data_IF_228790706793
#
_entry.id   IF_228790706793
#
_cell.length_a   1.000
_cell.length_b   1.000
_cell.length_c   1.000
_cell.angle_alpha   90.00
_cell.angle_beta   90.00
_cell.angle_gamma   90.00
#
_symmetry.space_group_name_H-M   'P 1'
#
loop_
_entity.id
_entity.type
_entity.pdbx_description
1 polymer ?
#
# COMPACT_ATOMS: atom_id res chain seq x y z
N UNK A 1 10.67 -24.45 7.47
CA UNK A 1 10.19 -25.29 5.58
C UNK A 1 9.84 -23.81 4.70
N UNK A 2 9.11 -22.91 4.75
CA UNK A 2 9.07 -21.74 4.27
C UNK A 2 10.59 -21.05 3.36
N UNK A 3 11.18 -21.06 4.03
CA UNK A 3 12.70 -20.78 3.14
C UNK A 3 13.01 -21.26 2.29
N UNK A 4 13.07 -22.77 2.64
CA UNK A 4 13.58 -23.87 1.43
C UNK A 4 12.76 -23.96 0.03
N UNK A 5 11.81 -24.02 0.27
CA UNK A 5 10.81 -23.52 -1.10
C UNK A 5 11.14 -22.27 -1.76
N UNK A 6 10.79 -21.13 -1.11
CA UNK A 6 10.95 -20.03 -1.99
C UNK A 6 12.21 -19.93 -2.61
N UNK A 7 13.36 -20.90 -2.12
CA UNK A 7 14.73 -20.59 -2.47
C UNK A 7 15.19 -21.37 -3.93
N UNK A 8 14.07 -22.52 -3.69
CA UNK A 8 14.17 -23.56 -4.98
C UNK A 8 13.28 -22.84 -5.97
N UNK A 9 12.35 -22.14 -5.76
CA UNK A 9 11.60 -21.55 -7.27
C UNK A 9 12.65 -20.38 -7.32
N UNK A 10 13.33 -19.22 -6.84
CA UNK A 10 13.84 -18.46 -7.53
C UNK A 10 15.27 -18.98 -8.00
N UNK A 11 15.84 -20.43 -7.61
CA UNK A 11 16.21 -20.99 -8.31
C UNK A 11 16.35 -22.23 -9.95
N UNK A 12 15.00 -22.47 -9.66
CA UNK A 12 15.01 -22.83 -10.69
C UNK A 12 13.19 -22.59 -11.40
N UNK A 13 12.76 -21.28 -10.79
CA UNK A 13 11.52 -21.14 -11.48
C UNK A 13 10.43 -21.44 -12.85
N UNK A 14 11.77 -21.00 -14.06
CA UNK A 14 11.32 -22.06 -15.40
C UNK A 14 10.20 -22.97 -15.41
N UNK A 15 10.99 -24.25 -14.66
CA UNK A 15 10.43 -25.58 -14.53
C UNK A 15 9.33 -25.84 -13.14
N UNK A 16 9.90 -25.16 -12.33
CA UNK A 16 8.34 -25.70 -10.75
C UNK A 16 7.39 -24.23 -10.82
N UNK A 17 7.36 -23.47 -11.67
CA UNK A 17 6.33 -22.48 -11.52
C UNK A 17 4.92 -22.87 -11.30
N UNK A 18 4.41 -23.74 -12.53
CA UNK A 18 3.25 -24.43 -12.21
C UNK A 18 3.43 -25.09 -11.20
N UNK A 19 3.66 -25.71 -10.73
CA UNK A 19 3.54 -26.62 -9.98
C UNK A 19 3.89 -25.90 -8.39
N UNK A 20 4.60 -24.94 -8.17
CA UNK A 20 4.45 -24.27 -7.19
C UNK A 20 3.25 -23.61 -7.18
N UNK A 21 2.35 -22.84 -7.84
CA UNK A 21 1.55 -21.97 -7.75
C UNK A 21 0.09 -23.12 -7.37
N UNK A 22 0.06 -24.40 -7.64
CA UNK A 22 -0.90 -25.07 -7.32
C UNK A 22 -0.78 -25.93 -5.38
N UNK A 23 0.69 -25.74 -5.05
CA UNK A 23 0.84 -26.07 -3.80
C UNK A 23 0.74 -24.55 -2.94
N UNK A 24 1.20 -23.76 -3.53
CA UNK A 24 1.37 -22.27 -3.11
C UNK A 24 -0.01 -21.93 -1.80
N UNK A 25 -1.28 -21.91 -2.51
CA UNK A 25 -2.33 -21.44 -1.17
C UNK A 25 -2.04 -22.50 -0.12
N UNK A 26 -1.82 -24.06 0.41
CA UNK A 26 -1.67 -24.76 1.32
C UNK A 26 -0.10 -23.92 2.44
N UNK A 27 0.42 -22.93 1.74
CA UNK A 27 1.54 -22.54 2.73
C UNK A 27 0.86 -21.17 3.13
N UNK A 28 -0.33 -20.40 3.17
CA UNK A 28 -1.05 -19.65 3.57
C UNK A 28 -1.36 -20.54 4.60
N UNK A 29 -1.20 -20.16 5.87
CA UNK A 29 -1.71 -20.67 7.03
C UNK A 29 -1.60 -19.46 8.10
N UNK A 30 -2.30 -19.43 9.31
CA UNK A 30 -2.38 -18.31 10.46
C UNK A 30 -0.98 -18.21 10.81
N UNK A 31 -0.08 -19.54 11.08
CA UNK A 31 1.28 -19.22 11.72
C UNK A 31 2.28 -18.69 10.40
N UNK A 32 2.15 -18.68 9.11
CA UNK A 32 2.73 -18.15 8.29
C UNK A 32 2.59 -16.73 7.52
N UNK A 33 1.08 -16.32 7.54
CA UNK A 33 0.64 -15.19 6.82
C UNK A 33 1.40 -14.34 7.25
N UNK A 34 1.96 -13.61 7.94
CA UNK A 34 2.41 -12.62 8.23
C UNK A 34 3.96 -12.71 7.57
N UNK A 35 4.71 -13.39 8.17
CA UNK A 35 6.06 -13.57 7.61
C UNK A 35 5.98 -14.26 6.27
N UNK A 36 5.20 -14.93 6.07
CA UNK A 36 5.32 -14.77 4.20
C UNK A 36 5.44 -13.91 3.37
N UNK A 37 4.22 -13.20 3.71
CA UNK A 37 4.71 -11.31 2.72
C UNK A 37 5.46 -11.13 2.27
N UNK A 38 6.63 -10.54 3.32
CA UNK A 38 8.18 -9.95 3.09
C UNK A 38 9.07 -11.03 2.19
N UNK A 39 9.12 -12.44 2.58
CA UNK A 39 9.78 -13.30 1.56
C UNK A 39 9.16 -13.58 0.15
N UNK A 40 8.22 -13.00 0.38
CA UNK A 40 7.70 -12.67 -1.32
C UNK A 40 7.51 -11.86 -2.07
N UNK A 41 7.81 -10.93 -1.47
CA UNK A 41 8.16 -9.56 -1.83
C UNK A 41 9.82 -9.59 -2.29
N UNK A 42 10.31 -10.23 -1.59
CA UNK A 42 11.87 -10.57 -1.29
C UNK A 42 12.37 -11.47 -2.41
N UNK A 43 12.01 -12.30 -3.38
CA UNK A 43 12.20 -13.61 -4.02
C UNK A 43 13.40 -12.69 -5.06
N UNK A 44 12.88 -11.41 -5.80
CA UNK A 44 14.20 -10.98 -6.65
C UNK A 44 15.40 -11.22 -5.52
N UNK A 45 15.39 -10.38 -4.19
CA UNK A 45 16.75 -10.16 -3.50
C UNK A 45 17.47 -11.41 -3.27
N UNK A 46 16.36 -12.09 -2.90
CA UNK A 46 17.26 -13.86 -2.49
C UNK A 46 17.27 -14.55 -4.08
N UNK A 47 17.33 -13.89 -5.40
CA UNK A 47 17.91 -15.03 -6.34
C UNK A 47 19.50 -14.00 -6.47
N UNK A 48 19.39 -12.84 -6.54
CA UNK A 48 20.60 -12.11 -6.51
C UNK A 48 21.57 -12.39 -5.41
N UNK A 49 21.02 -13.04 -4.74
CA UNK A 49 22.11 -13.43 -3.34
C UNK A 49 22.02 -15.13 -3.88
N UNK A 50 21.61 -15.60 -4.15
CA UNK A 50 21.82 -17.15 -4.65
C UNK A 50 22.62 -17.00 -5.79
N UNK A 51 22.96 -16.01 -6.47
CA UNK A 51 23.68 -15.98 -7.42
C UNK A 51 24.47 -15.28 -7.12
N UNK A 52 24.80 -14.32 -6.26
CA UNK A 52 26.30 -13.91 -5.76
C UNK A 52 27.10 -15.22 -5.04
N UNK A 53 26.78 -16.19 -4.32
CA UNK A 53 26.99 -17.17 -4.01
C UNK A 53 27.40 -17.94 -4.88
N UNK A 54 26.72 -18.21 -5.93
CA UNK A 54 26.93 -18.68 -6.97
C UNK A 54 28.59 -18.51 -7.60
N UNK A 55 28.59 -17.39 -7.82
CA UNK A 55 29.66 -16.54 -8.75
C UNK A 55 30.92 -16.69 -7.24
N UNK A 56 30.90 -16.57 -6.34
CA UNK A 56 31.58 -16.42 -5.30
C UNK A 56 32.18 -17.62 -4.58
N UNK A 57 31.32 -18.58 -5.16
CA UNK A 57 31.78 -20.37 -5.30
C UNK A 57 32.51 -21.10 -6.38
N UNK A 58 32.64 -20.12 -7.51
CA UNK A 58 33.09 -20.06 -8.83
C UNK A 58 34.24 -20.89 -9.12
N UNK A 59 34.57 -21.86 -9.88
CA UNK A 59 35.50 -22.48 -10.14
C UNK A 59 37.07 -22.86 -9.30
N UNK A 60 36.76 -24.06 -8.71
CA UNK A 60 37.80 -25.17 -8.77
C UNK A 60 38.36 -24.97 -10.04
N UNK A 61 38.32 -24.32 -11.21
CA UNK A 61 39.41 -24.12 -12.54
C UNK A 61 40.71 -23.89 -11.79
N UNK A 62 41.50 -24.98 -11.14
CA UNK A 62 42.95 -25.16 -10.99
C UNK A 62 42.74 -26.54 -11.67
N UNK A 63 43.39 -26.09 -13.48
CA UNK A 63 44.33 -27.80 -13.61
C UNK A 63 43.06 -28.93 -13.65
N UNK A 64 42.23 -29.40 -14.50
CA UNK A 64 42.26 -30.87 -14.99
C UNK A 64 40.78 -30.47 -16.40
N UNK A 65 41.14 -30.62 -17.12
CA UNK A 65 40.16 -30.62 -18.12
C UNK A 65 39.63 -32.32 -18.27
N UNK A 66 38.73 -32.59 -17.73
CA UNK A 66 37.80 -33.83 -17.92
C UNK A 66 36.31 -33.58 -17.48
N UNK A 67 35.81 -32.79 -16.15
CA UNK A 67 34.80 -33.00 -15.62
C UNK A 67 33.96 -31.92 -16.15
N UNK A 68 33.36 -31.42 -17.38
CA UNK A 68 32.13 -30.86 -17.41
C UNK A 68 30.97 -31.66 -17.46
N UNK A 69 30.49 -31.58 -15.98
CA UNK A 69 28.61 -32.19 -15.56
C UNK A 69 28.48 -31.88 -13.85
N UNK A 70 29.15 -31.53 -13.23
CA UNK A 70 28.85 -31.56 -11.76
C UNK A 70 28.67 -30.05 -11.38
N UNK A 71 27.59 -29.19 -11.41
CA UNK A 71 27.11 -28.01 -10.73
C UNK A 71 27.42 -27.86 -9.27
N UNK A 72 27.58 -27.60 -8.52
CA UNK A 72 28.29 -28.06 -6.98
C UNK A 72 27.43 -26.76 -6.10
N UNK A 73 26.00 -25.86 -7.15
CA UNK A 73 24.91 -25.44 -6.24
C UNK A 73 23.77 -26.43 -5.95
N UNK A 74 23.25 -27.58 -6.44
CA UNK A 74 22.74 -28.71 -5.96
C UNK A 74 23.07 -29.53 -5.14
N UNK A 75 24.52 -29.85 -4.53
CA UNK A 75 25.40 -30.44 -3.41
C UNK A 75 25.16 -29.69 -2.31
N UNK A 76 24.97 -28.27 -3.04
CA UNK A 76 25.06 -27.35 -1.31
C UNK A 76 23.78 -27.18 -0.88
N UNK A 77 22.64 -27.05 -1.94
CA UNK A 77 21.31 -27.54 -1.46
C UNK A 77 20.85 -28.87 -1.00
N UNK A 78 21.35 -29.96 -1.49
CA UNK A 78 21.27 -30.72 -0.77
C UNK A 78 21.88 -30.97 0.36
N UNK A 79 23.33 -30.37 0.70
CA UNK A 79 24.13 -30.27 2.37
C UNK A 79 23.25 -29.72 3.29
N UNK A 80 22.58 -28.47 2.73
CA UNK A 80 21.44 -27.80 3.65
C UNK A 80 20.43 -28.88 4.04
N UNK A 81 19.90 -29.45 2.80
CA UNK A 81 18.61 -30.42 3.01
C UNK A 81 19.00 -31.44 4.01
N UNK A 82 20.15 -31.77 3.94
CA UNK A 82 20.67 -33.17 5.13
C UNK A 82 20.92 -32.35 6.49
N UNK A 83 21.93 -31.48 6.73
CA UNK A 83 21.97 -30.43 7.92
C UNK A 83 20.29 -30.35 8.71
N UNK A 84 19.40 -29.98 7.37
CA UNK A 84 18.04 -29.66 8.22
C UNK A 84 16.95 -30.86 8.44
N UNK A 85 17.48 -31.91 8.34
CA UNK A 85 17.13 -33.48 8.70
C UNK A 85 17.91 -33.94 9.74
N UNK A 86 18.93 -33.50 9.87
CA UNK A 86 19.89 -34.40 10.63
C UNK A 86 20.64 -33.79 11.53
N UNK A 87 20.33 -32.38 11.63
CA UNK A 87 20.70 -31.22 12.85
C UNK A 87 22.19 -31.51 12.90
N UNK A 88 22.87 -32.13 12.41
CA UNK A 88 24.69 -32.16 12.59
C UNK A 88 25.37 -30.58 12.17
N UNK A 89 25.72 -29.87 13.01
CA UNK A 89 26.17 -28.54 12.55
C UNK A 89 27.78 -29.20 11.85
N UNK A 90 28.40 -29.01 11.06
CA UNK A 90 29.86 -29.22 10.48
C UNK A 90 30.30 -28.79 11.18
N UNK A 91 31.42 -29.87 11.81
CA UNK A 91 32.18 -30.22 13.27
C UNK A 91 33.22 -29.44 12.95
N UNK A 92 33.56 -28.38 14.11
CA UNK A 92 34.39 -28.06 14.14
C UNK A 92 35.92 -28.62 14.15
N UNK A 93 36.64 -28.94 12.80
CA UNK A 93 37.73 -29.73 13.20
C UNK A 93 39.10 -28.84 13.63
N UNK A 94 39.55 -28.51 14.08
CA UNK A 94 40.56 -28.42 14.63
C UNK A 94 41.61 -29.45 14.24
N UNK A 95 42.56 -28.36 13.54
CA UNK A 95 43.93 -28.80 12.99
C UNK A 95 45.00 -27.83 12.64
N UNK A 96 45.74 -27.82 13.40
CA UNK A 96 46.79 -26.78 13.21
C UNK A 96 47.68 -26.48 11.39
N UNK A 97 47.93 -25.80 10.59
CA UNK A 97 48.93 -25.72 10.14
C UNK A 97 49.00 -24.23 9.34
N UNK A 98 50.11 -23.72 10.06
CA UNK A 98 50.46 -22.25 9.40
C UNK A 98 50.98 -22.38 8.12
N UNK A 99 50.48 -21.46 7.00
CA UNK A 99 51.01 -21.31 6.01
C UNK A 99 50.62 -20.02 5.63
N UNK A 100 51.01 -19.03 5.72
CA UNK A 100 51.20 -17.45 4.89
C UNK A 100 50.95 -17.69 3.58
N UNK A 101 50.33 -16.69 2.70
CA UNK A 101 50.06 -16.56 1.29
C UNK A 101 48.93 -17.34 0.50
N UNK A 102 47.93 -17.01 0.88
CA UNK A 102 46.61 -16.72 -0.61
C UNK A 102 46.03 -15.59 0.27
N UNK A 103 45.40 -14.64 -0.72
CA UNK A 103 44.95 -13.61 -0.46
C UNK A 103 43.96 -14.07 0.38
N UNK A 104 43.27 -13.75 1.10
CA UNK A 104 41.94 -14.35 2.07
C UNK A 104 40.58 -13.90 0.93
N UNK A 105 40.60 -14.70 0.58
CA UNK A 105 39.37 -14.70 0.15
C UNK A 105 38.11 -13.93 0.73
N UNK A 106 37.84 -13.44 0.05
CA UNK A 106 36.46 -12.37 0.76
C UNK A 106 35.17 -13.24 1.14
N UNK A 107 35.23 -14.09 2.01
CA UNK A 107 34.21 -14.57 2.22
C UNK A 107 33.41 -14.25 3.41
N UNK A 108 32.12 -14.21 2.98
CA UNK A 108 30.76 -13.85 3.78
C UNK A 108 30.80 -12.35 4.14
N UNK A 109 30.27 -11.68 3.28
CA UNK A 109 29.52 -10.58 3.30
C UNK A 109 28.35 -10.82 4.10
N UNK A 110 27.77 -10.52 5.36
CA UNK A 110 27.31 -11.15 6.60
C UNK A 110 25.93 -10.67 6.06
N UNK A 111 25.38 -9.61 5.10
CA UNK A 111 24.05 -9.93 5.06
C UNK A 111 23.69 -10.58 3.77
N UNK A 112 24.50 -11.26 3.02
CA UNK A 112 23.88 -12.57 2.26
C UNK A 112 23.63 -13.68 2.83
N UNK A 113 24.86 -14.46 3.94
CA UNK A 113 24.33 -14.98 5.04
C UNK A 113 23.14 -15.36 6.07
N UNK A 114 22.68 -13.45 5.93
CA UNK A 114 21.76 -13.57 7.03
C UNK A 114 20.02 -13.81 6.06
N UNK A 115 20.19 -13.63 4.53
CA UNK A 115 19.53 -13.38 3.40
C UNK A 115 19.57 -15.22 3.15
N UNK A 116 20.24 -15.64 3.26
CA UNK A 116 20.23 -17.13 3.13
C UNK A 116 20.20 -18.25 4.05
N UNK A 117 20.43 -17.43 5.44
CA UNK A 117 19.81 -18.63 6.91
C UNK A 117 18.62 -19.02 6.69
N UNK A 118 18.24 -19.93 6.97
CA UNK A 118 17.26 -21.04 7.26
C UNK A 118 16.80 -20.38 8.60
N UNK A 119 15.53 -19.74 8.20
CA UNK A 119 14.83 -19.17 9.25
C UNK A 119 13.66 -20.04 9.65
N UNK A 120 14.05 -20.75 10.66
CA UNK A 120 13.50 -22.29 11.56
C UNK A 120 12.96 -21.55 12.71
N UNK A 121 13.44 -20.24 12.81
CA UNK A 121 13.16 -19.59 14.33
C UNK A 121 12.35 -17.80 13.85
N UNK A 122 11.37 -18.57 12.83
CA UNK A 122 10.90 -17.10 12.20
C UNK A 122 11.56 -16.21 11.54
N UNK A 123 10.66 -15.96 10.52
CA UNK A 123 11.07 -14.44 9.56
C UNK A 123 11.71 -13.76 10.28
N UNK A 124 12.82 -12.93 10.38
CA UNK A 124 13.60 -12.11 10.87
C UNK A 124 13.50 -10.72 10.01
N UNK A 125 12.22 -9.63 10.84
CA UNK A 125 12.34 -8.06 9.68
C UNK A 125 13.83 -7.89 9.50
N UNK A 126 13.82 -7.84 7.87
CA UNK A 126 15.06 -7.85 7.17
C UNK A 126 15.08 -6.19 6.32
N UNK A 127 16.15 -6.10 7.36
CA UNK A 127 16.39 -4.62 7.36
C UNK A 127 16.85 -3.80 5.75
N UNK A 128 16.03 -3.40 4.94
CA UNK A 128 16.69 -2.87 4.02
C UNK A 128 16.85 -1.49 3.54
N UNK A 129 17.09 -0.79 4.66
CA UNK A 129 18.02 0.34 4.81
C UNK A 129 19.40 0.10 5.14
N UNK A 130 19.96 -0.96 5.23
CA UNK A 130 21.57 -1.38 5.63
C UNK A 130 22.05 -1.18 4.64
N UNK A 131 23.51 -0.50 4.73
CA UNK A 131 24.40 0.05 3.69
C UNK A 131 24.38 -1.38 2.72
N UNK A 132 24.79 -2.33 3.08
CA UNK A 132 25.17 -3.71 2.55
C UNK A 132 23.60 -3.87 1.17
N UNK A 133 22.30 -3.83 1.88
CA UNK A 133 21.42 -4.28 0.63
C UNK A 133 21.16 -3.11 -0.03
N UNK A 134 21.14 -1.84 0.16
CA UNK A 134 21.62 -0.37 -0.77
C UNK A 134 22.72 -0.88 -1.61
N UNK A 135 24.01 -1.47 -1.54
CA UNK A 135 24.93 -1.05 -2.71
C UNK A 135 25.00 -2.31 -3.53
N UNK A 136 24.40 -3.83 -2.96
CA UNK A 136 24.28 -4.59 -3.92
C UNK A 136 22.50 -4.16 -4.74
N UNK A 137 21.68 -3.74 -4.19
CA UNK A 137 20.43 -3.42 -5.10
C UNK A 137 21.14 -2.43 -6.45
N UNK A 138 21.69 -1.41 -6.12
CA UNK A 138 22.65 -0.22 -6.66
C UNK A 138 23.48 -1.65 -8.00
N UNK A 139 24.49 -2.28 -7.44
CA UNK A 139 25.19 -3.41 -8.13
C UNK A 139 24.24 -4.16 -9.58
N UNK A 140 22.70 -4.60 -8.78
CA UNK A 140 21.93 -5.39 -9.35
C UNK A 140 21.15 -4.79 -10.73
N UNK A 141 20.95 -3.67 -10.18
CA UNK A 141 20.55 -2.13 -11.19
C UNK A 141 21.51 -2.12 -12.50
N UNK A 142 22.82 -1.93 -12.25
CA UNK A 142 23.61 -1.45 -13.51
C UNK A 142 24.47 -3.42 -14.22
N UNK A 143 23.80 -4.20 -13.48
CA UNK A 143 24.37 -5.53 -13.77
C UNK A 143 23.11 -6.25 -15.38
N UNK A 144 23.55 -6.64 -16.65
CA UNK A 144 22.60 -7.58 -16.55
C UNK A 144 21.70 -8.41 -16.02
N UNK A 145 20.35 -8.16 -16.26
CA UNK A 145 19.55 -8.76 -15.71
C UNK A 145 20.03 -10.36 -16.05
N UNK A 146 20.06 -11.50 -15.01
CA UNK A 146 19.73 -13.05 -16.02
C UNK A 146 18.26 -13.47 -15.81
N UNK A 147 18.23 -14.54 -16.82
CA UNK A 147 17.05 -14.69 -17.16
C UNK A 147 16.01 -15.26 -15.70
N UNK A 148 16.83 -16.11 -14.74
CA UNK A 148 16.11 -16.16 -13.63
C UNK A 148 15.34 -15.10 -12.56
N UNK A 149 16.23 -13.63 -12.65
CA UNK A 149 15.92 -12.61 -11.86
C UNK A 149 14.67 -12.25 -13.19
N UNK A 150 14.49 -11.87 -14.02
CA UNK A 150 13.36 -11.64 -15.19
C UNK A 150 12.28 -12.47 -14.80
N UNK A 151 12.43 -14.14 -14.65
CA UNK A 151 11.25 -14.84 -14.42
C UNK A 151 11.00 -13.96 -13.51
N UNK A 152 11.52 -14.48 -12.41
CA UNK A 152 10.99 -13.79 -10.78
C UNK A 152 10.52 -12.61 -10.52
N UNK A 153 11.11 -11.68 -10.80
CA UNK A 153 10.28 -10.31 -11.20
C UNK A 153 9.04 -10.62 -11.40
N UNK A 154 8.76 -11.92 -12.41
CA UNK A 154 7.18 -12.08 -13.25
C UNK A 154 6.41 -12.96 -12.47
N UNK A 155 7.00 -13.95 -12.09
CA UNK A 155 6.02 -14.77 -10.90
C UNK A 155 5.41 -13.90 -9.73
N UNK A 156 6.61 -13.20 -8.89
CA UNK A 156 6.36 -12.73 -7.54
C UNK A 156 5.04 -11.99 -7.57
N UNK A 157 4.75 -10.72 -8.18
CA UNK A 157 3.53 -10.48 -8.65
C UNK A 157 2.19 -11.75 -8.65
N UNK A 158 1.92 -12.53 -9.09
CA UNK A 158 1.20 -13.31 -9.23
C UNK A 158 0.86 -14.01 -8.26
N UNK A 159 2.39 -14.84 -7.03
CA UNK A 159 2.09 -14.87 -6.04
C UNK A 159 1.45 -14.31 -4.76
N UNK A 160 1.95 -13.14 -5.03
CA UNK A 160 1.18 -11.72 -4.62
C UNK A 160 -0.14 -11.85 -4.25
N UNK A 161 -0.67 -11.81 -5.55
CA UNK A 161 -2.52 -11.87 -6.14
C UNK A 161 -2.77 -12.69 -5.01
N UNK A 162 -1.98 -14.00 -5.49
CA UNK A 162 -3.17 -14.98 -5.16
C UNK A 162 -2.92 -15.12 -3.51
N UNK A 163 -2.02 -14.72 -2.85
CA UNK A 163 -1.63 -14.58 -1.60
C UNK A 163 -2.52 -13.46 -1.01
N UNK A 164 -2.98 -12.59 -1.63
CA UNK A 164 -3.94 -11.60 -1.23
C UNK A 164 -5.23 -11.74 -1.46
N UNK A 165 -5.94 -12.70 -2.47
CA UNK A 165 -6.95 -13.39 -2.74
C UNK A 165 -7.23 -14.21 -1.73
N UNK A 166 -6.33 -15.02 -1.27
CA UNK A 166 -6.52 -15.69 -0.33
C UNK A 166 -6.80 -15.26 1.10
N UNK A 167 -6.05 -14.24 1.41
CA UNK A 167 -5.46 -13.34 2.53
C UNK A 167 -7.60 -12.29 2.97
N UNK A 168 -7.93 -12.08 1.82
CA UNK A 168 -9.40 -11.09 1.50
C UNK A 168 -10.64 -12.37 1.82
N UNK A 169 -9.88 -13.47 1.72
CA UNK A 169 -11.22 -14.62 1.99
C UNK A 169 -11.06 -15.17 3.11
N UNK A 170 -10.10 -15.74 3.41
CA UNK A 170 -9.74 -16.87 4.47
C UNK A 170 -9.21 -16.26 5.98
N UNK A 171 -8.21 -15.12 5.84
CA UNK A 171 -7.61 -14.56 6.77
C UNK A 171 -8.51 -14.03 8.17
N UNK A 172 -8.33 -13.79 9.23
CA UNK A 172 -8.65 -13.28 10.39
C UNK A 172 -8.47 -11.57 10.01
N UNK A 173 -9.24 -10.83 10.60
CA UNK A 173 -8.89 -9.22 10.83
C UNK A 173 -7.79 -9.08 11.49
N UNK A 174 -7.80 -9.20 12.92
CA UNK A 174 -6.56 -9.12 13.39
C UNK A 174 -5.32 -9.42 12.57
N UNK A 175 -5.02 -10.23 11.57
CA UNK A 175 -3.96 -10.88 11.02
C UNK A 175 -4.07 -9.99 9.61
N UNK A 176 -4.83 -9.11 9.15
CA UNK A 176 -5.39 -8.15 7.79
C UNK A 176 -4.62 -7.12 8.60
N UNK A 177 -5.04 -6.72 10.02
CA UNK A 177 -4.58 -5.70 10.27
C UNK A 177 -3.20 -5.32 10.82
N UNK A 178 -2.59 -6.52 10.96
CA UNK A 178 -1.18 -6.83 11.22
C UNK A 178 -0.19 -6.44 9.86
N UNK A 179 -1.43 -6.95 8.75
CA UNK A 179 -0.34 -6.84 8.02
C UNK A 179 -0.56 -5.31 6.89
N UNK A 180 -1.22 -4.62 7.13
CA UNK A 180 -1.63 -3.34 6.51
C UNK A 180 0.28 -2.79 6.82
N UNK A 181 0.66 -2.46 8.17
CA UNK A 181 1.33 -1.47 8.46
C UNK A 181 3.08 -2.03 7.58
N UNK A 182 3.08 -3.65 7.80
CA UNK A 182 3.93 -4.20 7.21
C UNK A 182 3.99 -3.78 5.57
N UNK A 183 2.98 -3.56 4.82
CA UNK A 183 2.63 -3.37 3.18
C UNK A 183 2.63 -1.84 3.17
N UNK A 184 2.90 -1.14 3.98
CA UNK A 184 2.82 0.43 4.08
C UNK A 184 4.32 0.62 4.30
N UNK A 185 5.10 0.01 5.07
CA UNK A 185 7.04 0.31 5.20
C UNK A 185 7.50 -0.29 3.83
N UNK A 186 6.54 -1.73 2.98
CA UNK A 186 7.43 -1.87 2.33
C UNK A 186 7.51 -1.63 0.37
N UNK A 187 6.33 -0.22 0.90
CA UNK A 187 5.47 0.15 -0.71
C UNK A 187 6.66 1.30 -0.88
N UNK A 188 7.86 1.74 -0.31
CA UNK A 188 8.83 2.23 -0.82
C UNK A 188 10.04 1.71 -0.75
N UNK A 189 10.13 0.57 -0.12
CA UNK A 189 11.27 -1.01 0.00
C UNK A 189 11.10 -1.96 -0.90
N UNK A 190 10.99 -1.73 -2.71
CA UNK A 190 11.17 -2.76 -3.31
C UNK A 190 12.02 -2.84 -4.18
N UNK A 191 12.04 -3.87 -4.70
CA UNK A 191 13.91 -4.08 -5.65
C UNK A 191 13.58 -3.39 -7.20
N UNK A 192 14.43 -2.64 -7.27
CA UNK A 192 14.79 -1.55 -8.52
C UNK A 192 14.64 -1.99 -9.69
N UNK A 193 13.15 -2.77 -9.67
CA UNK A 193 13.14 -2.62 -11.43
C UNK A 193 11.45 -2.27 -11.41
N UNK A 194 11.56 -1.30 -12.95
CA UNK A 194 9.94 -0.20 -12.85
C UNK A 194 8.88 -1.12 -13.03
N UNK A 195 8.63 -2.45 -13.53
CA UNK A 195 7.84 -3.26 -13.82
C UNK A 195 7.20 -3.57 -13.01
N UNK A 196 8.23 -4.50 -12.08
CA UNK A 196 7.75 -5.24 -10.75
C UNK A 196 7.44 -3.97 -10.08
N UNK A 197 8.01 -2.86 -9.11
CA UNK A 197 7.77 -1.62 -8.72
C UNK A 197 6.46 -1.31 -8.77
N UNK A 198 6.02 -1.11 -10.29
CA UNK A 198 4.42 -0.72 -10.67
C UNK A 198 3.37 -1.89 -10.02
N UNK A 199 3.76 -2.98 -10.71
CA UNK A 199 2.53 -4.37 -10.52
C UNK A 199 2.68 -4.24 -9.22
N UNK A 200 3.83 -4.59 -8.22
CA UNK A 200 3.39 -4.82 -6.65
C UNK A 200 3.34 -4.13 -5.98
N UNK A 201 3.88 -2.53 -6.21
CA UNK A 201 2.86 -1.30 -5.58
C UNK A 201 1.06 -1.19 -5.64
N UNK A 202 0.80 -1.39 -7.06
CA UNK A 202 -0.47 -1.73 -7.43
C UNK A 202 -1.35 -2.68 -6.82
N UNK A 203 -0.97 -3.80 -6.74
CA UNK A 203 -1.61 -4.88 -5.90
C UNK A 203 -1.47 -4.76 -4.47
N UNK A 204 -0.53 -4.17 -3.83
CA UNK A 204 -0.58 -3.65 -2.19
C UNK A 204 -1.51 -2.57 -2.13
N UNK A 205 -1.67 -1.50 -2.72
CA UNK A 205 -2.21 -0.79 -2.90
C UNK A 205 -4.21 -1.26 -2.28
N UNK A 206 -4.31 -1.92 -4.29
CA UNK A 206 -5.56 -2.56 -4.25
C UNK A 206 -6.15 -3.54 -2.82
N UNK A 207 -5.31 -4.41 -2.54
CA UNK A 207 -5.49 -5.33 -0.85
C UNK A 207 -6.07 -3.97 0.26
N UNK A 208 -4.58 -2.94 0.44
CA UNK A 208 -4.81 -2.21 1.58
C UNK A 208 -6.29 -1.61 1.48
N UNK A 209 -6.78 -1.12 0.11
CA UNK A 209 -8.10 -0.14 -0.05
C UNK A 209 -9.18 -1.56 0.01
N UNK A 210 -9.07 -2.97 -0.17
CA UNK A 210 -10.36 -3.49 -0.27
C UNK A 210 -10.18 -4.20 1.22
N UNK A 211 -9.15 -4.14 2.16
CA UNK A 211 -9.22 -4.37 3.57
C UNK A 211 -9.80 -3.36 4.37
N UNK A 212 -9.71 -1.67 4.13
CA UNK A 212 -10.31 -1.11 4.19
C UNK A 212 -12.06 -0.59 3.77
N UNK A 213 -12.33 -1.08 2.71
CA UNK A 213 -13.82 -1.47 2.52
C UNK A 213 -14.00 -2.73 2.93
N UNK A 214 -13.65 -3.56 3.80
CA UNK A 214 -14.08 -4.88 4.53
C UNK A 214 -14.14 -4.62 5.32
N UNK A 215 -13.35 -4.12 6.29
CA UNK A 215 -13.34 -3.48 7.96
C UNK A 215 -12.92 -2.68 7.85
N UNK A 216 -13.99 -1.40 7.72
CA UNK A 216 -13.73 0.38 7.87
C UNK A 216 -13.23 0.43 9.55
N UNK A 217 -13.53 -0.30 10.47
CA UNK A 217 -12.65 -0.05 11.97
C UNK A 217 -10.85 -0.06 11.88
N UNK A 218 -10.22 -0.77 10.83
CA UNK A 218 -9.04 -0.87 10.57
C UNK A 218 -8.10 0.44 10.74
N UNK A 219 -9.18 1.78 9.92
CA UNK A 219 -8.55 3.23 9.70
C UNK A 219 -8.68 3.40 11.04
N UNK A 220 -9.49 3.08 11.93
CA UNK A 220 -9.34 3.95 13.55
C UNK A 220 -7.55 3.16 14.41
N UNK A 221 -7.84 1.65 14.02
CA UNK A 221 -7.28 1.15 14.65
C UNK A 221 -5.48 1.01 14.35
N UNK A 222 -5.44 1.91 12.87
CA UNK A 222 -4.10 2.02 12.44
C UNK A 222 -3.79 3.38 12.15
N UNK A 223 -4.40 4.28 12.93
CA UNK A 223 -4.31 5.94 13.24
C UNK A 223 -2.91 6.34 13.17
N UNK A 224 -2.41 5.77 14.04
CA UNK A 224 -0.82 6.03 13.78
C UNK A 224 0.10 5.60 12.86
N UNK A 225 0.10 4.69 12.50
CA UNK A 225 0.81 4.52 11.12
C UNK A 225 0.42 5.08 9.43
N UNK A 226 -1.34 5.35 9.72
CA UNK A 226 -1.65 5.82 8.71
C UNK A 226 -0.98 7.45 8.67
N UNK A 227 -0.88 8.29 10.12
CA UNK A 227 -0.63 10.00 9.75
C UNK A 227 0.93 9.58 9.80
N UNK A 228 1.88 8.48 10.13
CA UNK A 228 2.99 8.78 9.99
C UNK A 228 3.35 8.16 8.50
N UNK A 229 2.50 7.84 7.59
CA UNK A 229 2.51 7.81 6.47
C UNK A 229 2.19 8.88 5.57
N UNK A 230 1.28 9.60 5.94
CA UNK A 230 0.81 10.90 5.53
C UNK A 230 2.37 12.38 5.71
N UNK A 231 2.91 11.92 6.77
CA UNK A 231 4.10 13.10 7.18
C UNK A 231 5.14 13.41 6.40
N UNK A 232 5.41 11.82 5.37
CA UNK A 232 6.28 11.45 4.54
C UNK A 232 6.21 11.61 3.22
N UNK A 233 4.92 12.18 2.80
CA UNK A 233 4.13 12.20 1.53
C UNK A 233 4.98 13.02 0.58
N UNK A 234 5.55 13.75 1.25
CA UNK A 234 6.37 14.83 0.32
C UNK A 234 8.08 14.29 -0.42
N UNK A 235 8.37 13.57 0.39
CA UNK A 235 10.11 12.82 0.35
C UNK A 235 10.26 11.73 -1.14
N UNK A 236 9.15 11.41 -1.91
CA UNK A 236 9.23 10.27 -2.91
C UNK A 236 7.40 10.67 -3.63
N UNK A 237 7.72 10.61 -4.96
CA UNK A 237 6.64 10.38 -5.38
C UNK A 237 5.51 9.18 -5.00
N UNK A 238 6.53 8.04 -4.69
CA UNK A 238 5.65 6.94 -4.05
C UNK A 238 4.70 7.08 -3.00
N UNK A 239 5.87 7.79 -2.21
CA UNK A 239 5.21 7.96 -0.79
C UNK A 239 4.30 8.87 -1.07
N UNK A 240 3.85 9.88 -2.18
CA UNK A 240 2.88 10.51 -2.26
C UNK A 240 1.40 9.82 -2.90
N UNK A 241 2.21 8.94 -3.66
CA UNK A 241 0.87 8.18 -4.71
C UNK A 241 0.27 7.10 -3.12
N UNK A 242 0.99 6.75 -2.20
CA UNK A 242 0.29 5.89 -0.85
C UNK A 242 0.00 6.84 -0.07
N UNK A 243 0.21 7.87 0.12
CA UNK A 243 -0.60 9.25 1.02
C UNK A 243 -1.85 9.01 0.48
N UNK A 244 -1.83 9.25 -0.87
CA UNK A 244 -3.46 10.00 -1.73
C UNK A 244 -4.33 8.63 -1.41
N UNK A 245 -3.94 7.50 -1.27
CA UNK A 245 -4.93 6.30 -1.21
C UNK A 245 -4.97 6.40 0.39
N UNK A 246 -4.24 6.22 1.21
CA UNK A 246 -4.73 6.90 2.97
C UNK A 246 -5.24 7.42 3.12
N UNK A 247 -5.58 8.81 2.30
CA UNK A 247 -6.38 10.06 2.42
C UNK A 247 -7.80 9.56 1.97
N UNK A 248 -7.65 9.43 0.99
CA UNK A 248 -8.68 8.91 0.26
C UNK A 248 -9.55 7.96 0.98
N UNK A 249 -8.86 6.85 1.92
CA UNK A 249 -9.45 5.55 2.22
C UNK A 249 -10.05 6.71 3.98
N UNK A 250 -9.30 7.51 4.87
CA UNK A 250 -9.74 7.95 5.80
C UNK A 250 -10.82 9.15 5.47
N UNK A 251 -11.20 9.62 4.29
CA UNK A 251 -12.27 10.59 3.91
C UNK A 251 -13.33 9.47 4.10
N UNK A 252 -13.41 8.01 2.61
CA UNK A 252 -14.50 7.54 2.47
C UNK A 252 -15.25 6.13 3.70
N UNK A 253 -14.32 6.21 4.47
CA UNK A 253 -14.83 5.25 5.36
C UNK A 253 -14.63 6.15 7.21
N UNK A 254 -15.13 7.58 6.78
CA UNK A 254 -15.21 8.36 8.08
C UNK A 254 -14.16 8.06 9.44
N UNK A 255 -12.91 8.16 9.23
CA UNK A 255 -12.28 7.66 10.22
C UNK A 255 -12.21 6.50 10.90
N UNK A 256 -12.62 5.46 10.04
CA UNK A 256 -13.09 4.18 11.10
C UNK A 256 -14.36 3.63 11.18
N UNK A 257 -15.38 4.91 11.21
CA UNK A 257 -17.27 4.55 11.45
C UNK A 257 -17.37 5.68 12.11
N UNK A 258 -18.35 5.69 12.89
CA UNK A 258 -19.58 6.30 14.04
C UNK A 258 -19.02 6.24 15.23
N UNK A 259 -18.48 4.89 15.17
CA UNK A 259 -18.35 4.65 16.78
C UNK A 259 -16.53 5.33 17.00
N UNK A 260 -16.29 5.43 16.06
CA UNK A 260 -14.13 5.64 16.28
C UNK A 260 -13.86 7.47 16.20
N UNK A 261 -15.13 8.22 16.94
CA UNK A 261 -15.02 9.59 17.21
C UNK A 261 -13.85 10.15 17.44
N UNK A 262 -12.69 9.47 18.33
CA UNK A 262 -11.41 10.29 18.97
C UNK A 262 -10.45 9.69 17.82
N UNK A 263 -10.56 9.02 16.94
CA UNK A 263 -9.60 8.30 15.83
C UNK A 263 -9.56 9.63 14.72
N UNK A 264 -10.86 9.46 14.32
CA UNK A 264 -11.28 10.28 13.41
C UNK A 264 -10.84 11.94 13.58
N UNK A 265 -11.13 12.14 15.08
CA UNK A 265 -10.38 13.81 15.46
C UNK A 265 -8.99 13.96 15.21
N UNK A 266 -8.38 12.70 15.67
CA UNK A 266 -7.00 13.14 15.59
C UNK A 266 -6.51 12.98 14.24
N UNK A 267 -7.02 11.67 13.30
CA UNK A 267 -7.23 11.75 11.89
C UNK A 267 -7.38 13.06 11.25
N UNK A 268 -8.39 13.81 11.66
CA UNK A 268 -8.69 15.06 11.07
C UNK A 268 -7.45 15.75 11.31
N UNK A 269 -6.86 16.33 12.50
CA UNK A 269 -5.86 16.87 12.98
C UNK A 269 -4.77 17.45 12.16
N UNK A 270 -4.36 15.95 12.05
CA UNK A 270 -3.32 15.34 11.09
C UNK A 270 -3.23 16.28 9.73
N UNK A 271 -4.63 15.89 9.16
CA UNK A 271 -5.12 16.23 7.92
C UNK A 271 -4.89 17.70 7.95
N UNK A 272 -5.33 18.54 8.67
CA UNK A 272 -5.56 20.21 9.07
C UNK A 272 -4.01 20.61 8.84
N UNK A 273 -3.32 19.81 9.77
CA UNK A 273 -1.67 20.02 9.90
C UNK A 273 -0.68 20.12 8.23
N UNK A 274 -0.75 18.96 7.88
CA UNK A 274 -0.84 18.60 6.89
C UNK A 274 -1.21 19.99 5.26
N UNK A 275 -2.31 20.47 5.64
CA UNK A 275 -3.31 21.65 4.64
C UNK A 275 -2.44 23.24 5.01
N UNK A 276 -2.27 23.12 6.89
CA UNK A 276 -2.07 24.46 6.66
C UNK A 276 -0.08 24.61 6.85
N UNK A 277 0.48 23.54 6.92
CA UNK A 277 2.09 23.80 6.69
C UNK A 277 2.14 23.67 4.74
N UNK A 278 1.41 23.44 4.17
CA UNK A 278 1.26 23.49 2.48
C UNK A 278 1.15 24.92 2.21
N UNK A 279 0.04 25.42 3.27
CA UNK A 279 -0.16 26.76 2.62
C UNK A 279 0.53 28.10 3.36
N UNK A 280 1.18 28.05 4.35
CA UNK A 280 2.63 28.04 4.62
C UNK A 280 3.84 28.15 3.86
N UNK A 281 4.08 26.60 3.39
CA UNK A 281 4.74 26.87 2.51
C UNK A 281 5.01 27.66 1.36
N UNK A 282 3.97 27.94 0.95
CA UNK A 282 3.14 28.46 -0.10
C UNK A 282 3.37 30.14 -0.62
N UNK A 283 3.94 30.30 1.03
CA UNK A 283 3.88 31.84 1.68
C UNK A 283 5.53 32.14 1.54
N UNK A 284 6.37 31.25 1.83
CA UNK A 284 7.64 30.81 2.21
C UNK A 284 8.58 30.66 0.81
N UNK A 285 8.20 30.91 -0.29
CA UNK A 285 8.64 30.15 -1.52
C UNK A 285 10.13 31.18 -1.87
N UNK A 286 10.70 31.58 -1.04
CA UNK A 286 11.92 32.36 -1.23
C UNK A 286 12.88 31.19 -0.88
N UNK A 287 12.75 30.06 -0.98
CA UNK A 287 13.89 29.12 -0.43
C UNK A 287 13.86 27.59 -1.52
N UNK A 288 14.22 27.86 -2.65
CA UNK A 288 15.13 27.06 -3.40
C UNK A 288 15.02 27.31 -5.06
N UNK A 289 16.24 28.58 -5.36
CA UNK A 289 15.54 28.93 -6.82
C UNK A 289 17.03 28.25 -7.84
N UNK A 290 17.07 27.15 -7.33
CA UNK A 290 18.37 25.98 -8.17
C UNK A 290 17.80 24.87 -8.63
N UNK A 291 16.47 24.66 -8.79
CA UNK A 291 15.96 23.57 -9.62
C UNK A 291 15.17 23.72 -10.65
N UNK A 292 15.45 22.70 -12.18
CA UNK A 292 14.77 22.72 -13.30
C UNK A 292 13.53 22.54 -12.99
N UNK A 293 12.95 23.70 -14.04
CA UNK A 293 11.33 24.39 -14.07
C UNK A 293 10.80 23.10 -14.06
N UNK A 294 10.92 22.38 -14.83
CA UNK A 294 9.61 20.98 -15.21
C UNK A 294 9.71 20.11 -13.80
N UNK A 295 10.76 19.71 -13.11
CA UNK A 295 10.89 19.59 -11.91
C UNK A 295 10.07 19.86 -10.77
N UNK A 296 9.90 21.28 -11.02
CA UNK A 296 9.41 21.98 -9.85
C UNK A 296 7.99 21.85 -10.48
N UNK A 297 7.80 21.87 -11.47
CA UNK A 297 6.38 22.18 -11.64
C UNK A 297 5.55 20.70 -11.51
N UNK A 298 5.93 19.43 -12.11
CA UNK A 298 5.65 18.15 -11.47
C UNK A 298 5.55 18.08 -10.09
N UNK A 299 6.24 18.36 -8.67
CA UNK A 299 6.32 18.49 -7.59
C UNK A 299 5.29 19.16 -7.21
N UNK A 300 4.78 20.69 -7.78
CA UNK A 300 4.03 21.69 -7.40
C UNK A 300 2.37 20.80 -8.06
N UNK A 301 2.17 20.04 -8.78
CA UNK A 301 1.02 19.91 -9.05
C UNK A 301 0.85 18.46 -8.32
N UNK A 302 1.95 17.15 -8.04
CA UNK A 302 1.41 16.63 -6.99
C UNK A 302 0.90 17.08 -5.68
N UNK A 303 1.65 17.94 -5.61
CA UNK A 303 1.45 18.91 -4.16
C UNK A 303 -0.39 19.32 -4.32
N UNK A 304 -0.67 19.77 -5.20
CA UNK A 304 -2.15 20.41 -5.50
C UNK A 304 -3.31 18.96 -5.57
N UNK A 305 -2.33 18.33 -6.11
CA UNK A 305 -3.54 16.62 -6.38
C UNK A 305 -3.82 16.47 -4.37
N UNK A 306 -2.05 16.55 -3.77
CA UNK A 306 -2.72 15.97 -2.22
C UNK A 306 -3.43 16.72 -1.38
N UNK A 307 -3.59 17.86 -1.62
CA UNK A 307 -4.43 19.01 -0.75
C UNK A 307 -5.79 18.63 -1.52
N UNK A 308 -5.86 18.34 -2.57
CA UNK A 308 -7.38 18.20 -3.25
C UNK A 308 -7.68 17.08 -2.43
N UNK A 309 -6.94 16.10 -2.88
CA UNK A 309 -7.26 14.46 -1.34
C UNK A 309 -8.32 14.54 -0.17
N UNK A 310 -6.97 15.68 0.45
CA UNK A 310 -7.00 16.48 1.75
C UNK A 310 -8.30 17.28 2.18
N UNK A 311 -8.44 18.16 1.40
CA UNK A 311 -9.65 18.94 1.67
C UNK A 311 -11.00 18.00 1.36
N UNK A 312 -11.22 16.58 -0.12
CA UNK A 312 -12.23 16.07 -0.10
C UNK A 312 -12.06 14.88 1.49
N UNK A 313 -11.09 14.87 2.17
CA UNK A 313 -11.11 14.16 3.41
C UNK A 313 -11.71 14.57 4.29
N UNK A 314 -11.05 15.84 4.75
CA UNK A 314 -11.91 16.21 5.55
C UNK A 314 -13.19 17.01 5.42
N UNK A 315 -14.09 17.02 4.03
CA UNK A 315 -14.90 17.68 4.01
C UNK A 315 -15.86 16.17 4.30
N UNK A 316 -15.43 14.91 3.90
CA UNK A 316 -16.31 13.93 4.23
C UNK A 316 -16.07 13.20 5.87
N UNK A 317 -15.08 13.55 6.35
CA UNK A 317 -15.09 13.63 8.02
C UNK A 317 -16.18 14.27 8.88
N UNK A 318 -16.04 15.38 7.65
CA UNK A 318 -17.10 16.72 8.60
C UNK A 318 -18.62 16.15 8.67
N UNK A 319 -18.72 15.28 7.34
CA UNK A 319 -20.33 14.66 6.82
C UNK A 319 -20.74 14.23 7.72
N UNK A 320 -19.67 12.96 8.39
CA UNK A 320 -20.07 12.01 8.84
C UNK A 320 -19.77 12.24 10.15
N UNK A 321 -18.87 12.73 10.86
CA UNK A 321 -18.49 13.33 12.16
C UNK A 321 -19.05 15.17 12.08
N UNK A 322 -20.28 15.22 12.84
CA UNK A 322 -20.76 16.66 12.70
C UNK A 322 -19.75 17.49 13.04
N UNK A 323 -19.20 16.70 14.86
CA UNK A 323 -18.73 17.79 15.48
C UNK A 323 -17.26 18.68 14.76
N UNK A 324 -16.71 18.01 13.66
CA UNK A 324 -15.55 18.48 12.94
C UNK A 324 -16.14 19.23 11.70
N UNK A 325 -17.55 19.80 11.95
CA UNK A 325 -18.10 20.55 10.67
C UNK A 325 -17.48 22.09 11.06
N UNK A 326 -17.66 22.99 12.29
CA UNK A 326 -17.37 23.95 12.49
C UNK A 326 -15.71 24.38 11.87
N UNK A 327 -14.91 23.31 12.94
CA UNK A 327 -12.92 23.17 12.40
C UNK A 327 -13.50 23.08 10.61
N UNK A 328 -13.79 21.97 9.73
CA UNK A 328 -13.23 21.65 8.61
C UNK A 328 -13.81 23.14 8.05
N UNK A 329 -14.70 23.85 8.35
CA UNK A 329 -15.34 25.02 7.51
C UNK A 329 -14.40 26.62 7.84
N UNK A 330 -13.54 26.54 8.86
CA UNK A 330 -12.92 27.36 9.32
C UNK A 330 -11.55 27.05 8.33
N UNK A 331 -10.75 25.67 8.35
CA UNK A 331 -10.26 25.18 7.19
C UNK A 331 -10.05 25.84 6.11
N UNK A 332 -11.12 24.87 5.57
CA UNK A 332 -11.60 25.36 3.85
C UNK A 332 -11.76 26.69 3.51
N UNK A 333 -12.25 27.84 4.38
CA UNK A 333 -12.59 29.22 4.57
C UNK A 333 -10.98 29.59 4.67
N UNK A 334 -10.24 29.17 5.29
CA UNK A 334 -8.96 29.78 5.42
C UNK A 334 -7.95 29.28 3.71
N UNK A 335 -8.70 28.21 2.98
CA UNK A 335 -7.58 27.88 1.58
C UNK A 335 -8.30 29.06 0.91
N UNK A 336 -10.15 29.02 0.61
CA UNK A 336 -10.40 29.50 -0.22
C UNK A 336 -9.76 30.98 0.02
N UNK A 337 -9.75 31.68 1.01
CA UNK A 337 -8.78 32.98 1.36
C UNK A 337 -7.47 33.29 1.08
N UNK A 338 -6.69 32.12 0.82
CA UNK A 338 -5.33 32.10 0.65
C UNK A 338 -5.45 32.22 -1.38
N UNK A 339 -4.72 33.43 -1.65
CA UNK A 339 -4.31 33.84 -2.93
C UNK A 339 -3.35 33.03 -3.49
N UNK A 340 -2.88 32.32 -2.78
CA UNK A 340 -1.54 31.16 -3.63
C UNK A 340 -1.59 29.74 -3.95
N UNK A 341 -3.37 29.11 -3.60
CA UNK A 341 -3.27 28.11 -3.62
C UNK A 341 -3.30 27.67 -5.37
N UNK A 342 -3.09 26.45 -5.91
CA UNK A 342 -3.44 26.74 -6.91
C UNK A 342 -5.14 26.17 -7.37
N UNK A 343 -5.32 26.84 -8.02
CA UNK A 343 -7.19 26.86 -8.81
C UNK A 343 -7.41 25.75 -8.61
N UNK A 344 -7.27 24.93 -8.60
CA UNK A 344 -7.60 23.13 -8.16
C UNK A 344 -7.98 23.09 -6.93
N UNK A 345 -7.21 23.58 -6.35
CA UNK A 345 -7.34 23.77 -4.64
C UNK A 345 -8.51 24.28 -4.03
N UNK A 346 -8.15 25.60 -4.79
CA UNK A 346 -8.66 26.92 -4.19
C UNK A 346 -10.71 26.49 -4.51
N UNK A 347 -10.72 26.26 -6.12
CA UNK A 347 -12.55 25.20 -6.41
C UNK A 347 -13.13 24.79 -5.68
N UNK A 348 -11.98 23.35 -5.23
CA UNK A 348 -12.71 22.24 -4.31
C UNK A 348 -12.94 22.88 -3.15
N UNK A 349 -11.58 23.56 -2.70
CA UNK A 349 -12.86 24.24 -0.77
C UNK A 349 -13.64 25.19 -1.32
N UNK A 350 -13.60 26.13 -2.31
CA UNK A 350 -14.92 26.79 -2.63
C UNK A 350 -16.25 26.36 -2.75
N UNK A 351 -16.09 25.07 -3.17
CA UNK A 351 -17.12 24.22 -3.47
C UNK A 351 -18.00 23.15 -2.38
N UNK A 352 -16.96 22.72 -1.67
CA UNK A 352 -17.23 22.02 -0.66
C UNK A 352 -17.71 23.09 0.61
N UNK A 353 -17.26 24.33 0.84
CA UNK A 353 -17.75 25.10 1.71
C UNK A 353 -19.10 25.56 1.03
N UNK A 354 -19.89 25.72 0.21
CA UNK A 354 -20.92 25.91 -0.30
C UNK A 354 -21.79 25.11 0.11
N UNK A 355 -21.54 23.69 -0.32
CA UNK A 355 -22.26 22.23 0.13
C UNK A 355 -22.07 22.27 1.28
N UNK A 356 -21.36 22.83 2.38
CA UNK A 356 -21.35 22.28 3.42
C UNK A 356 -22.39 23.44 4.26
N UNK A 357 -23.13 23.92 3.78
CA UNK A 357 -24.56 25.24 3.72
C UNK A 357 -25.52 24.08 3.26
N UNK A 358 -25.74 22.93 3.02
CA UNK A 358 -27.06 22.35 3.34
C UNK A 358 -26.23 20.66 3.26
N UNK A 359 -26.49 20.40 4.93
CA UNK A 359 -26.01 19.21 5.33
C UNK A 359 -26.89 17.80 4.09
N UNK A 360 -28.02 18.31 3.68
CA UNK A 360 -28.65 16.83 3.12
C UNK A 360 -28.01 16.52 2.04
N UNK A 361 -27.55 18.04 1.02
CA UNK A 361 -27.21 17.76 -0.44
C UNK A 361 -25.76 16.75 0.05
N UNK A 362 -24.91 17.74 1.32
CA UNK A 362 -23.48 17.34 1.56
C UNK A 362 -23.66 15.90 2.28
N UNK A 363 -24.42 15.51 2.51
CA UNK A 363 -24.58 13.40 3.25
C UNK A 363 -24.98 13.24 1.78
N UNK A 364 -25.48 13.47 0.72
CA UNK A 364 -26.00 12.66 -0.23
C UNK A 364 -24.62 12.87 -1.33
N UNK A 365 -23.46 13.58 -1.48
CA UNK A 365 -22.50 13.69 -2.51
C UNK A 365 -21.62 13.16 -1.54
N UNK A 366 -21.17 13.62 -0.54
CA UNK A 366 -19.76 13.02 0.02
C UNK A 366 -19.97 12.32 1.24
N UNK A 367 -21.22 11.81 1.36
CA UNK A 367 -21.60 10.67 2.67
C UNK A 367 -21.04 9.07 2.00
N UNK A 368 -20.82 7.96 2.50
CA UNK A 368 -19.88 7.13 2.42
C UNK A 368 -21.06 6.20 1.33
N UNK A 369 -20.16 5.68 0.44
CA UNK A 369 -20.57 5.35 -1.09
C UNK A 369 -21.46 3.97 -0.88
N UNK A 370 -21.33 3.16 0.80
CA UNK A 370 -21.86 2.05 1.11
C UNK A 370 -22.57 2.06 2.44
N UNK A 371 -23.77 1.49 3.17
CA UNK A 371 -23.92 2.16 4.26
C UNK A 371 -23.26 0.62 4.84
N UNK A 372 -22.52 1.44 5.97
CA UNK A 372 -22.03 0.10 7.28
C UNK A 372 -22.94 -0.65 7.57
N UNK A 373 -23.13 -1.91 7.46
CA UNK A 373 -23.75 -3.14 8.39
C UNK A 373 -24.38 -2.63 9.68
N UNK A 374 -25.51 -1.97 9.71
CA UNK A 374 -26.66 -1.54 10.92
C UNK A 374 -26.68 0.02 10.74
N UNK A 375 -26.24 0.79 10.16
CA UNK A 375 -26.75 2.00 9.96
C UNK A 375 -28.03 1.98 8.93
N UNK A 376 -29.31 2.31 9.37
CA UNK A 376 -30.33 2.83 8.20
C UNK A 376 -29.93 3.67 7.30
N UNK A 377 -29.84 4.28 6.03
CA UNK A 377 -30.00 5.43 5.11
C UNK A 377 -30.41 6.75 5.70
N UNK A 378 -29.53 7.66 6.20
CA UNK A 378 -30.32 8.93 7.01
C UNK A 378 -31.74 9.14 6.20
N UNK A 379 -32.58 9.17 6.71
CA UNK A 379 -34.15 9.99 6.21
C UNK A 379 -33.26 11.49 5.51
N UNK A 380 -33.45 11.36 4.16
CA UNK A 380 -33.02 12.43 2.88
C UNK A 380 -31.81 12.10 2.37
N UNK A 381 -30.70 10.84 1.91
CA UNK A 381 -29.94 10.52 0.92
C UNK A 381 -30.58 10.24 -0.02
N UNK A 382 -29.98 10.85 -0.82
CA UNK A 382 -30.58 10.93 -2.32
C UNK A 382 -29.88 9.28 -2.67
N UNK A 383 -30.83 8.66 -3.18
CA UNK A 383 -30.06 7.06 -3.55
C UNK A 383 -29.88 7.96 -5.19
N UNK A 384 -28.98 8.01 -5.89
CA UNK A 384 -28.44 8.25 -7.32
C UNK A 384 -28.20 7.32 -8.37
N UNK A 385 -28.56 6.14 -7.46
CA UNK A 385 -28.65 4.65 -8.52
C UNK A 385 -30.17 4.59 -9.11
N UNK A 386 -31.06 4.89 -8.03
CA UNK A 386 -32.13 5.06 -8.61
C UNK A 386 -32.95 6.76 -9.27
N UNK A 387 -31.40 7.60 -9.51
CA UNK A 387 -32.09 9.00 -10.01
C UNK A 387 -32.55 8.42 -11.82
N UNK A 388 -32.53 7.80 -11.82
CA UNK A 388 -33.61 7.61 -13.24
C UNK A 388 -35.34 7.67 -13.15
N UNK A 389 -35.54 6.83 -12.13
CA UNK A 389 -36.83 6.36 -11.70
C UNK A 389 -37.77 6.95 -10.43
N UNK A 390 -37.43 7.62 -9.61
CA UNK A 390 -38.09 8.36 -8.32
C UNK A 390 -37.21 9.60 -8.14
N UNK A 391 -37.85 10.96 -8.41
CA UNK A 391 -37.78 11.98 -8.17
C UNK A 391 -37.70 12.06 -6.54
N UNK A 392 -37.31 12.24 -6.04
CA UNK A 392 -37.50 12.92 -4.49
C UNK A 392 -37.31 14.36 -4.67
N UNK A 393 -38.38 15.16 -4.36
CA UNK A 393 -38.50 16.58 -4.53
C UNK A 393 -39.33 17.02 -3.15
N UNK A 394 -38.93 17.58 -2.35
CA UNK A 394 -39.07 17.92 -1.52
C UNK A 394 -39.98 19.49 -2.33
N UNK A 395 -41.02 19.28 -2.44
CA UNK A 395 -42.17 20.67 -3.04
C UNK A 395 -42.53 21.29 -1.94
N UNK A 396 -42.20 22.11 -1.89
CA UNK A 396 -43.12 22.72 -0.23
C UNK A 396 -44.34 23.09 -0.31
N UNK A 397 -44.57 22.08 -0.19
CA UNK A 397 -46.70 21.86 0.02
C UNK A 397 -47.30 23.50 0.08
N UNK A 398 -46.85 24.09 0.46
CA UNK A 398 -47.60 25.65 -0.46
C UNK A 398 -47.24 25.74 -1.35
N UNK A 399 -46.45 25.05 -2.86
CA UNK A 399 -47.15 25.58 -4.01
C UNK A 399 -48.16 24.61 -4.70
N UNK A 400 -48.53 23.14 -3.72
CA UNK A 400 -49.49 22.62 -4.21
C UNK A 400 -50.80 23.04 -3.65
N UNK A 401 -51.51 23.83 -4.26
CA UNK A 401 -52.64 24.11 -3.20
C UNK A 401 -53.43 23.24 -3.04
N UNK A 402 -53.78 23.69 -1.67
CA UNK A 402 -54.84 22.80 -0.57
C UNK A 402 -55.65 21.82 -1.44
N UNK A 403 -54.82 20.34 -1.80
CA UNK A 403 -55.43 19.03 -1.92
C UNK A 403 -54.80 18.34 -0.29
N UNK A 404 -56.33 17.68 0.45
CA UNK A 404 -56.00 17.43 1.36
C UNK A 404 -55.88 15.98 1.18
N UNK A 405 -54.92 14.73 1.64
CA UNK A 405 -54.27 13.89 1.93
C UNK A 405 -53.31 13.44 2.61
N UNK A 406 -53.01 12.08 3.25
CA UNK A 406 -51.99 11.83 3.93
C UNK A 406 -50.56 11.73 3.23
N UNK A 407 -50.08 12.36 4.56
CA UNK A 407 -48.46 12.74 4.48
C UNK A 407 -47.41 12.08 2.93
N UNK A 408 -48.12 11.00 2.82
CA UNK A 408 -47.13 9.89 1.75
C UNK A 408 -47.79 9.57 0.55
N UNK A 409 -47.74 10.31 -0.11
CA UNK A 409 -48.25 10.68 -1.75
C UNK A 409 -46.75 10.62 -2.19
N UNK A 410 -46.37 9.11 -3.16
CA UNK A 410 -45.65 9.12 -3.84
C UNK A 410 -45.95 9.59 -5.21
N UNK A 411 -45.79 10.79 -5.64
CA UNK A 411 -46.27 11.23 -6.82
C UNK A 411 -45.31 10.94 -7.93
N UNK A 412 -45.92 10.63 -9.39
CA UNK A 412 -45.36 10.08 -10.10
C UNK A 412 -44.77 11.03 -11.07
N UNK A 413 -44.15 11.49 -12.08
CA UNK A 413 -43.83 12.41 -13.32
C UNK A 413 -44.94 13.04 -14.32
N UNK A 414 -45.91 12.14 -14.77
CA UNK A 414 -47.26 12.43 -15.11
C UNK A 414 -48.12 13.25 -14.14
N UNK A 415 -48.29 13.32 -12.68
CA UNK A 415 -49.06 13.60 -11.83
C UNK A 415 -48.44 15.23 -11.96
N UNK A 416 -47.38 16.10 -12.39
CA UNK A 416 -46.76 17.41 -12.41
C UNK A 416 -46.50 17.53 -13.56
N UNK A 417 -46.87 17.14 -14.41
CA UNK A 417 -46.81 17.76 -15.71
C UNK A 417 -48.39 18.09 -16.43
N UNK A 418 -48.86 19.09 -17.03
CA UNK A 418 -49.73 19.30 -18.08
C UNK A 418 -50.15 17.79 -18.66
N UNK A 419 -50.72 17.07 -18.64
CA UNK A 419 -50.63 16.87 -20.09
C UNK A 419 -51.30 17.54 -21.03
N UNK A 420 -50.19 17.25 -22.37
CA UNK A 420 -50.47 18.22 -23.51
C UNK A 420 -52.03 17.48 -24.06
N UNK A 421 -53.17 17.98 -24.03
CA UNK A 421 -53.96 17.64 -25.14
C UNK A 421 -53.43 17.58 -26.49
#
# INVERSE_FOLDING_TARGET
FFPLLLKLIAWNGEKLEKAFLNVFPGLVSPGSFLPLFPSLVDLPILVVALEKVERSSGSLIGSSIASIQKSAAPEMLLALMDEAYTGSTIGDGGGDSESEESSTIDVADPVFLELLKDENDGLAERHWTSPGVAAVLQAATNSPQSDRLKQILNITPRLLDMYFTIALRDANNSLICALIPILMARNSTLFPDKNYMYEVRRRLLEFMLASFQRSPDFIALLKKPIVDRLGEAYDSPEKTELALQLCWAVGEHGGGGGSHKDAARELFESLELLLYENLSSSRLGLRQESINSDSRNFRKSSQSRLLCFVITAIAKLATYHRELLPRVRVALGKVARSRISDSRVWRRARDYLGLMDDPAICLSVLGPSRPSHGYPHNPGTVNWNDGGTKMIAHIPFYILGEQEGPPFHDFSFPDILPRRR
#
